data_IF_113846785614
#
_entry.id   IF_113846785614
#
_cell.length_a   1.000
_cell.length_b   1.000
_cell.length_c   1.000
_cell.angle_alpha   90.00
_cell.angle_beta   90.00
_cell.angle_gamma   90.00
#
_symmetry.space_group_name_H-M   'P 1'
#
loop_
_entity.id
_entity.type
_entity.pdbx_description
1 polymer ?
#
# COMPACT_ATOMS: atom_id res chain seq x y z
N UNK A 1 16.39 -12.88 21.34
CA UNK A 1 15.52 -13.85 21.10
C UNK A 1 14.39 -13.50 21.83
N UNK A 2 14.25 -12.44 22.86
CA UNK A 2 13.80 -11.69 23.58
C UNK A 2 12.36 -11.19 23.01
N UNK A 3 12.97 -10.03 22.02
CA UNK A 3 12.18 -9.19 20.82
C UNK A 3 11.75 -10.52 20.22
N UNK A 4 12.09 -11.29 19.29
CA UNK A 4 11.30 -12.32 18.85
C UNK A 4 10.11 -12.65 19.13
N UNK A 5 10.43 -13.24 20.57
CA UNK A 5 9.00 -13.72 21.00
C UNK A 5 7.95 -12.54 21.08
N UNK A 6 8.03 -11.68 21.88
CA UNK A 6 6.92 -10.44 21.78
C UNK A 6 6.41 -9.92 20.70
N UNK A 7 7.32 -10.08 19.37
CA UNK A 7 7.00 -9.88 18.12
C UNK A 7 5.42 -11.13 17.82
N UNK A 8 5.99 -12.62 17.93
CA UNK A 8 5.19 -13.64 17.75
C UNK A 8 4.10 -13.44 18.46
N UNK A 9 4.21 -13.27 19.81
CA UNK A 9 3.10 -13.23 20.72
C UNK A 9 1.95 -11.91 20.48
N UNK A 10 2.46 -10.87 20.19
CA UNK A 10 1.78 -9.62 19.03
C UNK A 10 1.43 -10.24 17.87
N UNK A 11 1.62 -10.56 17.41
CA UNK A 11 1.26 -11.30 16.29
C UNK A 11 -0.09 -12.51 16.36
N UNK A 12 0.13 -13.27 17.45
CA UNK A 12 -1.03 -13.95 17.60
C UNK A 12 -1.70 -13.57 18.07
N UNK A 13 -1.63 -12.76 18.93
CA UNK A 13 -2.99 -11.74 19.94
C UNK A 13 -3.56 -10.79 18.70
N UNK A 14 -3.32 -10.38 18.01
CA UNK A 14 -3.49 -9.82 16.30
C UNK A 14 -4.35 -10.84 15.55
N UNK A 15 -3.86 -11.63 15.07
CA UNK A 15 -4.62 -12.38 14.46
C UNK A 15 -6.00 -12.98 15.66
N UNK A 16 -5.63 -13.45 16.56
CA UNK A 16 -7.02 -14.24 17.35
C UNK A 16 -7.68 -12.54 17.60
N UNK A 17 -7.41 -11.55 18.46
CA UNK A 17 -8.60 -10.41 18.79
C UNK A 17 -8.83 -9.46 17.95
N UNK A 18 -8.16 -9.11 16.99
CA UNK A 18 -7.95 -7.87 16.21
C UNK A 18 -8.68 -8.42 14.46
N UNK A 19 -7.79 -9.23 14.05
CA UNK A 19 -8.17 -9.50 13.07
C UNK A 19 -9.89 -10.03 12.32
N UNK A 20 -10.40 -10.69 13.49
CA UNK A 20 -11.59 -10.65 13.14
C UNK A 20 -12.54 -10.07 12.72
N UNK A 21 -12.25 -8.49 13.42
CA UNK A 21 -12.77 -7.20 13.82
C UNK A 21 -12.80 -6.69 12.66
N UNK A 22 -11.58 -7.21 11.37
CA UNK A 22 -11.73 -5.85 10.31
C UNK A 22 -12.43 -6.26 8.74
N UNK A 23 -13.47 -5.42 8.36
CA UNK A 23 -13.87 -5.47 7.50
C UNK A 23 -12.92 -5.99 6.18
N UNK A 24 -12.16 -6.77 6.17
CA UNK A 24 -11.15 -6.90 4.84
C UNK A 24 -11.98 -7.94 4.04
N UNK A 25 -12.92 -8.73 4.64
CA UNK A 25 -13.57 -9.29 4.19
C UNK A 25 -15.19 -9.27 3.46
N UNK A 26 -14.96 -7.61 3.40
CA UNK A 26 -16.30 -7.58 2.90
C UNK A 26 -16.26 -7.84 1.34
N UNK A 27 -17.44 -7.79 1.03
CA UNK A 27 -17.65 -8.19 -0.43
C UNK A 27 -17.24 -6.96 -1.49
N UNK A 28 -16.84 -6.93 -2.47
CA UNK A 28 -16.62 -5.95 -3.36
C UNK A 28 -18.12 -5.65 -3.94
N UNK A 29 -18.46 -4.48 -3.69
CA UNK A 29 -19.80 -3.69 -4.58
C UNK A 29 -19.55 -4.20 -6.07
N UNK A 30 -20.79 -4.30 -6.19
CA UNK A 30 -20.81 -4.48 -8.25
C UNK A 30 -20.43 -2.87 -8.40
N UNK A 31 -20.40 -1.82 -7.84
CA UNK A 31 -19.64 -0.06 -8.30
C UNK A 31 -18.02 -0.18 -8.37
N UNK A 32 -17.40 -1.36 -7.67
CA UNK A 32 -16.09 -1.21 -7.52
C UNK A 32 -15.72 -2.71 -8.82
N UNK A 33 -14.74 -2.64 -8.99
CA UNK A 33 -13.59 -4.03 -9.35
C UNK A 33 -12.49 -3.66 -8.87
N UNK A 34 -12.07 -5.07 -8.35
CA UNK A 34 -10.96 -5.56 -7.68
C UNK A 34 -10.05 -5.99 -9.02
N UNK A 35 -8.71 -6.06 -8.66
CA UNK A 35 -7.44 -7.05 -9.37
C UNK A 35 -7.00 -7.35 -7.96
N UNK A 36 -7.25 -8.30 -7.54
CA UNK A 36 -6.36 -8.70 -6.22
C UNK A 36 -5.58 -9.75 -6.23
N UNK A 37 -4.29 -9.51 -5.59
CA UNK A 37 -2.89 -10.44 -5.49
C UNK A 37 -2.06 -10.77 -6.87
N UNK A 38 -2.34 -9.30 -7.23
CA UNK A 38 -0.84 -8.70 -7.89
C UNK A 38 0.43 -8.66 -7.69
N UNK A 39 1.49 -9.48 -8.07
CA UNK A 39 2.49 -10.01 -7.75
C UNK A 39 3.34 -8.09 -8.66
N UNK A 40 4.23 -7.26 -7.08
CA UNK A 40 4.98 -6.26 -8.04
C UNK A 40 6.43 -6.77 -8.12
N UNK A 41 6.66 -7.64 -7.30
CA UNK A 41 7.86 -8.26 -7.30
C UNK A 41 7.94 -9.68 -8.02
N UNK A 42 8.97 -10.24 -8.77
CA UNK A 42 8.82 -11.96 -9.28
C UNK A 42 8.64 -12.92 -8.43
N UNK A 43 9.09 -12.89 -6.98
CA UNK A 43 8.88 -13.73 -6.34
C UNK A 43 7.24 -14.30 -5.76
N UNK A 44 6.50 -12.82 -6.11
CA UNK A 44 5.27 -13.39 -5.88
C UNK A 44 4.80 -13.91 -4.29
N UNK A 45 5.49 -13.50 -3.34
CA UNK A 45 5.13 -13.79 -2.07
C UNK A 45 4.52 -13.05 -1.14
N UNK A 46 3.82 -13.30 -0.24
CA UNK A 46 2.33 -12.77 0.32
C UNK A 46 2.79 -11.24 0.48
N UNK A 47 4.03 -10.87 0.80
CA UNK A 47 4.54 -9.51 1.47
C UNK A 47 4.66 -8.61 0.10
N UNK A 48 4.49 -9.27 -1.37
CA UNK A 48 4.77 -8.67 -2.70
C UNK A 48 3.85 -8.76 -3.10
N UNK A 49 2.23 -8.83 -3.07
CA UNK A 49 1.17 -8.65 -3.29
C UNK A 49 0.76 -7.68 -3.38
N UNK A 50 0.35 -6.84 -3.86
CA UNK A 50 -0.88 -5.64 -3.97
C UNK A 50 -2.41 -5.82 -4.72
N UNK A 51 -3.41 -5.25 -4.43
CA UNK A 51 -4.46 -5.08 -4.85
C UNK A 51 -5.09 -3.60 -5.85
N UNK A 52 -5.60 -3.38 -7.10
CA UNK A 52 -6.26 -2.72 -7.42
C UNK A 52 -7.51 -2.63 -7.27
N UNK A 53 -8.52 -1.24 -6.90
CA UNK A 53 -9.55 -0.95 -6.67
C UNK A 53 -9.56 0.01 -7.58
N UNK A 54 -10.90 -0.07 -8.64
CA UNK A 54 -11.33 0.98 -9.63
C UNK A 54 -12.62 1.39 -9.38
N UNK A 55 -12.93 2.61 -10.02
CA UNK A 55 -14.32 2.24 -9.95
C UNK A 55 -15.15 1.68 -11.32
N UNK A 56 -16.37 0.87 -11.29
CA UNK A 56 -16.52 0.40 -12.51
C UNK A 56 -16.60 1.10 -13.49
N UNK A 57 -16.96 2.10 -13.50
CA UNK A 57 -17.56 3.06 -14.90
C UNK A 57 -16.30 3.10 -15.08
N UNK A 58 -14.81 3.71 -14.82
CA UNK A 58 -13.88 3.71 -15.47
C UNK A 58 -13.34 2.76 -16.53
N UNK A 59 -13.85 1.71 -16.04
CA UNK A 59 -13.38 0.20 -16.89
C UNK A 59 -14.34 -0.52 -17.52
N UNK A 60 -15.49 0.11 -17.54
CA UNK A 60 -16.46 -0.37 -18.50
C UNK A 60 -16.79 0.96 -19.16
N UNK A 61 -16.34 1.97 -19.43
CA UNK A 61 -16.33 3.27 -20.33
C UNK A 61 -14.90 2.99 -20.95
N UNK A 62 -14.07 1.93 -20.64
CA UNK A 62 -12.40 1.94 -21.41
C UNK A 62 -11.90 3.75 -21.40
N UNK A 63 -12.34 4.32 -20.27
CA UNK A 63 -12.00 5.84 -20.09
C UNK A 63 -10.87 5.86 -19.60
N UNK A 64 -10.95 7.09 -19.44
CA UNK A 64 -9.22 7.84 -19.17
C UNK A 64 -8.92 7.41 -17.74
N UNK A 65 -7.30 7.49 -17.84
CA UNK A 65 -6.78 6.73 -16.20
C UNK A 65 -7.25 7.99 -15.27
N UNK A 66 -7.81 7.25 -14.10
CA UNK A 66 -8.02 7.84 -12.69
C UNK A 66 -7.37 8.28 -11.56
N UNK A 67 -7.38 9.42 -10.94
CA UNK A 67 -6.47 9.64 -9.93
C UNK A 67 -5.81 8.41 -9.21
N UNK A 68 -4.82 8.10 -8.36
CA UNK A 68 -4.38 7.32 -7.68
C UNK A 68 -4.27 7.09 -6.05
N UNK A 69 -4.33 6.48 -5.83
CA UNK A 69 -4.22 6.45 -3.93
C UNK A 69 -3.37 5.46 -3.92
N UNK A 70 -1.96 5.28 -3.28
CA UNK A 70 -1.49 4.33 -2.91
C UNK A 70 -1.75 4.28 -1.35
N UNK A 71 -1.86 3.03 -0.98
CA UNK A 71 -2.27 2.72 0.43
C UNK A 71 -1.30 2.03 0.76
N UNK A 72 -0.92 2.43 2.38
CA UNK A 72 0.10 1.63 2.78
C UNK A 72 -0.52 0.91 3.93
N UNK A 73 -0.72 -0.21 4.59
CA UNK A 73 -1.12 -0.59 5.90
C UNK A 73 -0.41 -0.03 7.18
N UNK A 74 -0.77 -0.22 8.16
CA UNK A 74 -0.36 -0.17 9.69
C UNK A 74 -0.09 -1.44 10.26
N UNK A 75 0.81 -1.29 11.64
CA UNK A 75 0.44 -2.83 12.14
C UNK A 75 2.15 -2.67 12.71
N UNK A 76 2.70 -1.82 12.90
CA UNK A 76 4.04 -1.65 13.66
C UNK A 76 5.20 -2.26 13.30
N UNK A 77 4.95 -2.45 11.94
CA UNK A 77 6.06 -3.16 10.90
C UNK A 77 6.22 -4.45 10.85
N UNK A 78 5.51 -5.18 11.81
CA UNK A 78 5.51 -6.47 12.05
C UNK A 78 4.61 -7.48 12.09
N UNK A 79 3.48 -6.61 11.62
CA UNK A 79 1.86 -6.96 11.29
C UNK A 79 1.31 -6.54 10.58
N UNK A 80 0.27 -6.95 9.79
CA UNK A 80 -0.58 -6.65 8.85
C UNK A 80 -0.68 -7.11 6.98
N UNK A 81 -1.47 -6.79 6.68
CA UNK A 81 -1.38 -6.70 5.33
C UNK A 81 -2.67 -6.26 4.41
N UNK A 82 -2.68 -6.22 3.19
CA UNK A 82 -3.46 -5.25 1.85
C UNK A 82 -4.77 -5.31 2.30
N UNK A 83 -5.21 -5.84 2.78
CA UNK A 83 -6.71 -6.25 2.92
C UNK A 83 -7.22 -5.47 3.72
N UNK A 84 -6.24 -5.00 5.07
CA UNK A 84 -6.79 -4.68 6.25
C UNK A 84 -7.64 -2.98 6.05
N UNK A 85 -7.51 -2.83 5.10
CA UNK A 85 -7.96 -0.80 5.00
C UNK A 85 -8.25 -1.50 4.01
N UNK A 86 -9.27 -2.57 3.47
CA UNK A 86 -10.19 -2.77 2.57
C UNK A 86 -11.74 -2.21 2.34
N UNK A 87 -12.23 -1.94 3.10
CA UNK A 87 -13.30 -1.05 3.63
C UNK A 87 -13.09 0.45 3.36
N UNK A 88 -12.10 0.87 3.36
CA UNK A 88 -11.63 2.19 3.20
C UNK A 88 -11.43 2.05 1.56
N UNK A 89 -10.25 1.44 1.26
CA UNK A 89 -10.27 1.00 0.17
C UNK A 89 -11.37 1.07 -1.18
N UNK A 90 -12.67 0.47 -0.86
CA UNK A 90 -13.69 0.29 -1.48
C UNK A 90 -14.36 2.10 -1.73
N UNK A 91 -14.53 2.51 -0.36
CA UNK A 91 -15.11 4.16 -0.44
C UNK A 91 -14.00 4.51 -0.98
N UNK A 92 -13.09 4.98 -1.15
CA UNK A 92 -12.60 5.64 -1.80
C UNK A 92 -12.44 5.34 -3.68
N UNK A 93 -12.53 4.04 -3.94
CA UNK A 93 -12.95 3.73 -5.39
C UNK A 93 -13.83 4.25 -5.56
N UNK A 94 -15.19 4.25 -4.75
CA UNK A 94 -16.60 4.23 -5.45
C UNK A 94 -16.38 6.24 -5.58
N UNK A 95 -15.02 6.68 -4.92
CA UNK A 95 -15.11 8.43 -5.22
C UNK A 95 -14.35 8.72 -6.12
N UNK A 96 -14.12 7.64 -7.33
CA UNK A 96 -13.42 8.13 -8.40
C UNK A 96 -11.85 7.66 -8.55
N UNK A 97 -11.80 6.94 -7.37
CA UNK A 97 -9.87 6.78 -6.94
C UNK A 97 -9.67 5.34 -8.02
N UNK A 98 -8.67 4.59 -8.23
CA UNK A 98 -7.59 3.90 -8.22
C UNK A 98 -6.92 3.90 -7.06
N UNK A 99 -7.32 2.42 -6.06
CA UNK A 99 -6.88 2.71 -4.75
C UNK A 99 -6.05 1.41 -5.67
N UNK A 100 -4.50 1.59 -5.14
CA UNK A 100 -3.45 0.49 -4.81
C UNK A 100 -3.12 0.40 -3.44
N UNK A 101 -3.67 -0.77 -2.60
CA UNK A 101 -3.50 -1.44 -1.71
C UNK A 101 -2.59 -1.92 -1.71
N UNK A 102 -1.11 -2.03 -0.82
CA UNK A 102 0.12 -3.28 -0.88
C UNK A 102 0.36 -3.51 0.17
N UNK A 103 0.63 -4.84 0.04
CA UNK A 103 1.56 -5.68 0.49
C UNK A 103 3.08 -5.63 1.11
N UNK A 104 3.76 -5.44 1.99
CA UNK A 104 5.48 -5.47 2.20
C UNK A 104 5.93 -6.29 3.34
N UNK A 105 6.39 -6.92 3.06
CA UNK A 105 7.55 -7.97 4.30
C UNK A 105 7.18 -7.52 5.60
N UNK A 106 7.41 -8.16 6.49
CA UNK A 106 6.92 -7.89 8.03
C UNK A 106 8.61 -8.30 8.60
N UNK A 107 8.70 -7.20 9.47
CA UNK A 107 9.93 -7.50 10.50
C UNK A 107 9.38 -9.10 11.43
N UNK A 108 10.41 -10.08 12.01
CA UNK A 108 11.76 -10.21 11.61
C UNK A 108 12.42 -10.44 10.83
N UNK A 109 11.31 -10.84 9.43
CA UNK A 109 12.25 -11.61 8.27
C UNK A 109 12.84 -10.23 7.22
N UNK A 110 12.41 -8.98 7.46
CA UNK A 110 13.09 -8.06 6.94
C UNK A 110 13.34 -6.90 8.04
N UNK A 111 14.31 -5.85 7.33
CA UNK A 111 14.36 -4.65 8.16
C UNK A 111 13.67 -3.78 7.70
N UNK A 112 13.74 -2.42 9.01
CA UNK A 112 12.77 -1.27 7.59
C UNK A 112 13.02 -0.61 6.46
N UNK A 113 14.48 -0.70 6.24
CA UNK A 113 15.03 -0.29 5.21
C UNK A 113 14.29 -1.53 3.60
N UNK A 114 14.56 -2.64 4.39
CA UNK A 114 14.16 -3.62 2.94
C UNK A 114 12.51 -3.07 3.30
N UNK A 115 11.57 -3.34 3.80
CA UNK A 115 10.21 -2.27 4.00
C UNK A 115 10.14 -1.03 2.73
N UNK A 116 11.00 -0.67 3.27
CA UNK A 116 10.56 0.75 2.53
C UNK A 116 11.33 0.59 0.60
N UNK A 117 12.49 -0.76 0.58
CA UNK A 117 12.78 -0.64 -0.67
C UNK A 117 11.72 -1.66 -1.55
N UNK A 118 10.74 -2.24 -1.27
CA UNK A 118 10.09 -2.99 -1.40
C UNK A 118 8.83 -1.98 -1.81
N UNK A 119 8.53 -1.20 -0.94
CA UNK A 119 7.75 -0.04 -1.31
C UNK A 119 7.94 0.65 -2.43
N UNK A 120 9.21 1.13 -2.62
CA UNK A 120 9.64 1.90 -3.73
C UNK A 120 9.88 0.88 -4.99
N UNK A 121 9.35 -0.32 -5.06
CA UNK A 121 9.23 -1.51 -5.96
C UNK A 121 8.03 -1.52 -6.54
N UNK A 122 7.08 -1.29 -5.40
CA UNK A 122 5.79 -1.29 -5.46
C UNK A 122 5.29 -0.19 -6.67
N UNK A 123 5.68 1.21 -6.17
CA UNK A 123 5.44 2.42 -7.00
C UNK A 123 6.36 2.36 -8.48
N UNK A 124 7.32 1.41 -8.70
CA UNK A 124 7.95 1.49 -9.94
C UNK A 124 6.75 0.13 -10.93
N UNK A 125 5.83 -0.47 -9.70
CA UNK A 125 5.47 -1.55 -10.72
C UNK A 125 3.85 -0.40 -10.68
N UNK A 126 3.56 0.04 -10.08
CA UNK A 126 2.29 1.47 -9.90
C UNK A 126 2.25 2.19 -11.75
N UNK A 127 4.07 2.72 -11.79
CA UNK A 127 4.26 3.61 -13.30
C UNK A 127 4.50 2.84 -14.29
N UNK A 128 4.35 1.67 -14.28
CA UNK A 128 5.07 0.62 -15.05
C UNK A 128 3.54 0.00 -15.33
N UNK A 129 2.72 0.06 -14.94
CA UNK A 129 1.70 -0.39 -15.02
C UNK A 129 -0.04 0.23 -14.99
N UNK A 130 0.45 1.58 -15.14
CA UNK A 130 -0.78 2.48 -15.21
C UNK A 130 -1.46 2.75 -16.35
N UNK A 131 -1.09 2.18 -17.82
CA UNK A 131 -1.91 2.10 -19.05
C UNK A 131 -2.61 0.57 -18.72
N UNK A 132 -2.50 -0.38 -17.99
CA UNK A 132 -3.28 -1.66 -17.93
C UNK A 132 -4.42 -1.23 -17.03
N UNK A 133 -4.09 -0.56 -16.01
CA UNK A 133 -4.89 -0.61 -14.81
C UNK A 133 -5.55 0.92 -14.82
N UNK A 134 -5.58 1.46 -15.52
CA UNK A 134 -6.12 3.15 -16.07
C UNK A 134 -6.04 4.00 -14.96
N UNK A 135 -4.01 4.25 -14.59
CA UNK A 135 -4.06 4.74 -13.16
C UNK A 135 -2.57 6.25 -13.58
N UNK A 136 -3.39 7.01 -12.84
CA UNK A 136 -3.34 8.40 -13.70
C UNK A 136 -1.84 8.83 -12.71
N UNK A 137 -0.87 8.36 -13.26
CA UNK A 137 0.51 8.54 -12.64
C UNK A 137 1.26 10.20 -12.05
N UNK A 138 0.28 11.05 -13.18
CA UNK A 138 0.65 12.65 -12.63
C UNK A 138 -0.44 13.07 -11.87
N UNK A 139 -1.19 12.36 -10.64
CA UNK A 139 -2.13 12.87 -9.69
C UNK A 139 -1.89 11.38 -8.78
N UNK A 140 -1.04 11.45 -8.05
CA UNK A 140 -0.84 10.31 -7.20
C UNK A 140 -0.99 11.03 -5.88
N UNK A 141 -2.00 10.20 -4.70
CA UNK A 141 -1.82 10.41 -3.70
C UNK A 141 -1.51 9.36 -2.78
N UNK A 142 -0.66 9.76 -2.01
CA UNK A 142 -0.29 8.63 -0.51
C UNK A 142 -1.08 8.46 1.02
N UNK A 143 -1.54 7.23 0.91
CA UNK A 143 -2.01 7.42 2.36
C UNK A 143 -1.73 6.00 3.46
N UNK A 144 -1.24 6.44 4.61
CA UNK A 144 -0.52 5.49 5.60
C UNK A 144 -1.15 5.77 6.93
N UNK A 145 -1.32 4.33 7.05
CA UNK A 145 -2.35 4.43 8.67
C UNK A 145 -1.14 3.55 9.64
N UNK A 146 -0.77 4.49 10.72
CA UNK A 146 0.24 4.41 12.25
C UNK A 146 1.47 4.17 11.38
N UNK A 147 2.12 2.75 11.57
CA UNK A 147 3.99 2.34 10.99
C UNK A 147 3.71 2.66 9.27
N UNK A 148 2.41 2.67 8.70
CA UNK A 148 2.46 2.80 7.29
C UNK A 148 2.64 4.23 7.18
N UNK A 149 2.07 5.51 7.93
CA UNK A 149 2.27 6.99 7.97
C UNK A 149 3.95 6.92 7.92
N UNK A 150 4.32 6.46 8.50
CA UNK A 150 6.17 6.48 8.19
C UNK A 150 6.78 6.12 7.07
N UNK A 151 6.25 5.31 6.92
CA UNK A 151 6.42 4.35 5.57
C UNK A 151 6.56 5.09 4.04
N UNK A 152 5.03 6.26 3.92
CA UNK A 152 5.05 7.08 3.01
C UNK A 152 5.82 8.26 3.17
N UNK A 153 5.91 8.30 4.42
CA UNK A 153 7.07 9.82 4.73
C UNK A 153 8.14 9.68 4.31
N UNK A 154 9.02 8.65 4.75
CA UNK A 154 10.37 8.08 3.91
C UNK A 154 10.22 8.02 2.08
N UNK A 155 9.08 7.60 1.91
CA UNK A 155 9.14 7.21 0.64
C UNK A 155 8.86 8.50 -0.40
N UNK A 156 8.24 9.83 0.21
CA UNK A 156 8.09 10.24 0.03
C UNK A 156 9.31 11.54 -0.60
N UNK A 157 9.93 11.80 0.74
CA UNK A 157 11.73 12.50 1.33
C UNK A 157 11.93 11.79 -0.13
N UNK A 158 12.60 10.40 0.35
CA UNK A 158 13.41 10.05 -1.02
C UNK A 158 13.18 10.44 -2.93
N UNK A 159 11.68 10.45 -2.73
CA UNK A 159 10.98 10.93 -4.15
C UNK A 159 11.25 12.27 -4.38
N UNK A 160 11.75 13.26 -3.09
CA UNK A 160 11.79 14.45 -3.48
C UNK A 160 13.49 14.86 -3.05
N UNK A 161 14.33 14.12 -2.52
CA UNK A 161 15.54 14.41 -2.61
C UNK A 161 16.55 13.23 -2.67
N UNK A 162 16.99 13.70 -3.52
CA UNK A 162 18.29 12.51 -4.16
C UNK A 162 19.08 12.30 -3.36
N UNK A 163 19.84 12.93 -2.69
CA UNK A 163 20.65 12.54 -1.58
C UNK A 163 19.96 12.01 -0.28
N UNK A 164 19.34 11.49 0.37
CA UNK A 164 18.49 11.15 1.02
C UNK A 164 17.52 9.86 0.30
N UNK A 165 17.06 9.58 -0.71
CA UNK A 165 17.28 8.47 -1.66
C UNK A 165 18.74 7.96 -1.37
N UNK A 166 19.63 8.05 -1.58
CA UNK A 166 20.82 7.58 -2.06
C UNK A 166 21.42 6.91 -0.70
N UNK A 167 21.38 7.78 0.88
CA UNK A 167 21.54 7.83 1.87
C UNK A 167 20.83 6.27 2.40
N UNK A 168 19.43 6.21 2.14
CA UNK A 168 18.99 5.04 2.13
C UNK A 168 19.02 3.73 1.44
N UNK A 169 19.66 3.97 0.34
CA UNK A 169 19.02 3.30 -0.62
C UNK A 169 18.20 2.98 -1.10
N UNK A 170 16.89 3.78 -1.72
CA UNK A 170 15.37 3.80 -1.23
C UNK A 170 15.33 4.53 -2.70
N UNK A 171 15.32 4.47 -4.13
CA UNK A 171 14.67 4.66 -5.27
C UNK A 171 13.07 4.51 -5.82
N UNK A 172 12.37 4.92 -5.09
CA UNK A 172 10.80 5.20 -5.24
C UNK A 172 10.22 5.66 -7.00
N UNK A 173 9.65 5.03 -8.16
CA UNK A 173 10.03 5.93 -9.11
C UNK A 173 9.02 7.10 -8.60
N UNK A 174 9.38 8.67 -9.64
CA UNK A 174 9.29 9.68 -9.63
C UNK A 174 7.37 9.94 -10.38
N UNK A 175 6.58 9.94 -9.61
CA UNK A 175 5.14 10.49 -9.80
C UNK A 175 4.76 11.28 -9.28
N UNK A 176 4.05 12.05 -9.85
CA UNK A 176 2.71 12.98 -9.90
C UNK A 176 2.56 13.02 -8.18
N UNK A 177 3.07 13.22 -7.19
CA UNK A 177 2.79 13.18 -6.13
C UNK A 177 1.55 14.67 -5.55
N UNK A 178 0.15 14.36 -5.08
CA UNK A 178 -0.24 16.06 -5.13
C UNK A 178 -0.46 15.94 -3.28
N UNK A 179 -1.07 14.93 -2.85
CA UNK A 179 -0.99 15.18 -1.37
C UNK A 179 -0.94 13.76 -0.44
N UNK A 180 -0.83 13.66 0.86
CA UNK A 180 -0.67 12.95 1.62
C UNK A 180 -2.12 12.42 2.71
N UNK A 181 -2.47 11.54 2.49
CA UNK A 181 -3.59 11.01 3.20
C UNK A 181 -2.92 10.04 5.12
N UNK A 182 -2.87 10.58 6.14
CA UNK A 182 -1.95 10.36 7.06
C UNK A 182 -3.01 10.39 8.48
N UNK A 183 -2.93 8.69 8.11
CA UNK A 183 -3.98 8.50 9.36
C UNK A 183 -3.42 8.12 10.91
N UNK A 184 -3.58 8.19 12.07
CA UNK A 184 -3.31 7.64 12.69
C UNK A 184 -1.76 7.92 13.10
N UNK A 185 -1.63 9.21 12.99
CA UNK A 185 0.25 9.22 12.72
C UNK A 185 0.60 9.81 14.28
N UNK A 186 1.40 9.00 14.88
CA UNK A 186 2.44 9.28 16.18
C UNK A 186 2.87 10.91 15.95
N UNK A 187 2.53 11.52 16.51
CA UNK A 187 3.24 12.78 16.31
C UNK A 187 4.90 12.57 17.39
#
# INVERSE_FOLDING_TARGET
PAIAADVLQHRTNFAHNDLPRYAFKREIPDDVVLYGDIPYLPDATRGHLLDVLLPRDAVVRGGAAVPVIFEVHGGAYFYGFKEINRSHAIELARHGYAVVSVSYPLYPAVDFLTQLRDLASALEWVSKSSGRYLLDTNQVFFTGDSAGVTLVLHLTAAMNNDEYASLLDVHPAKLGLRALGLKSAMA
#
